data_IF_312812831515
#
_entry.id   IF_312812831515
#
_cell.length_a   1.000
_cell.length_b   1.000
_cell.length_c   1.000
_cell.angle_alpha   90.00
_cell.angle_beta   90.00
_cell.angle_gamma   90.00
#
_symmetry.space_group_name_H-M   'P 1'
#
loop_
_entity.id
_entity.type
_entity.pdbx_description
1 polymer ?
#
# COMPACT_ATOMS: atom_id res chain seq x y z
N UNK A 1 36.65 -20.44 -8.04
CA UNK A 1 36.09 -22.24 -7.67
C UNK A 1 35.28 -22.27 -8.66
N UNK A 2 35.61 -23.13 -9.60
CA UNK A 2 34.96 -23.13 -10.50
C UNK A 2 34.06 -24.46 -10.72
N UNK A 3 32.69 -24.83 -11.41
CA UNK A 3 31.76 -25.47 -11.26
C UNK A 3 32.55 -26.53 -12.63
N UNK A 4 32.29 -27.62 -12.49
CA UNK A 4 33.02 -28.64 -13.39
C UNK A 4 32.20 -29.83 -13.32
N UNK A 5 32.45 -30.84 -14.71
CA UNK A 5 32.05 -32.25 -14.78
C UNK A 5 31.90 -33.00 -13.95
N UNK A 6 33.19 -32.77 -12.37
CA UNK A 6 33.48 -34.22 -11.52
C UNK A 6 32.02 -33.68 -10.54
N UNK A 7 31.80 -31.98 -9.96
CA UNK A 7 31.18 -31.90 -9.57
C UNK A 7 29.45 -31.98 -9.97
N UNK A 8 28.97 -31.82 -11.06
CA UNK A 8 27.62 -32.42 -11.25
C UNK A 8 27.62 -33.96 -11.57
N UNK A 9 28.48 -34.86 -12.06
CA UNK A 9 28.43 -36.57 -12.06
C UNK A 9 28.30 -36.59 -10.22
N UNK A 10 28.53 -35.71 -9.56
CA UNK A 10 28.75 -36.33 -7.69
C UNK A 10 27.35 -35.62 -7.47
N UNK A 11 27.10 -34.02 -8.10
CA UNK A 11 25.54 -34.05 -7.81
C UNK A 11 24.38 -35.18 -8.11
N UNK A 12 24.67 -35.23 -9.20
CA UNK A 12 23.61 -36.53 -10.07
C UNK A 12 23.34 -37.72 -8.93
N UNK A 13 25.06 -38.07 -9.24
CA UNK A 13 24.80 -39.47 -8.12
C UNK A 13 23.64 -39.48 -6.73
N UNK A 14 24.16 -38.42 -5.57
CA UNK A 14 22.94 -38.00 -4.90
C UNK A 14 21.89 -38.05 -4.85
N UNK A 15 22.07 -37.16 -5.89
CA UNK A 15 20.34 -37.01 -6.60
C UNK A 15 19.58 -38.13 -7.08
N UNK A 16 20.34 -38.74 -7.82
CA UNK A 16 19.54 -40.19 -8.07
C UNK A 16 19.85 -41.12 -7.13
N UNK A 17 20.27 -41.08 -5.99
CA UNK A 17 20.38 -42.30 -4.68
C UNK A 17 19.25 -42.18 -4.10
N UNK A 18 18.38 -41.09 -3.81
CA UNK A 18 17.13 -40.76 -3.23
C UNK A 18 15.81 -41.28 -4.04
N UNK A 19 15.73 -42.59 -4.11
CA UNK A 19 14.50 -43.02 -4.73
C UNK A 19 13.23 -42.20 -4.73
N UNK A 20 13.11 -41.44 -3.79
CA UNK A 20 11.91 -40.30 -3.56
C UNK A 20 11.90 -39.33 -4.55
N UNK A 21 13.17 -38.96 -4.85
CA UNK A 21 13.40 -37.61 -5.97
C UNK A 21 12.93 -38.08 -7.26
N UNK A 22 12.90 -39.22 -7.66
CA UNK A 22 11.69 -39.47 -9.18
C UNK A 22 10.62 -38.96 -9.09
N UNK A 23 10.27 -39.53 -7.99
CA UNK A 23 8.07 -39.54 -7.37
C UNK A 23 7.87 -37.59 -7.38
N UNK A 24 8.80 -36.83 -6.56
CA UNK A 24 9.07 -35.71 -6.18
C UNK A 24 9.02 -34.95 -7.30
N UNK A 25 10.02 -35.06 -8.20
CA UNK A 25 10.02 -34.49 -9.57
C UNK A 25 9.05 -34.70 -10.42
N UNK A 26 8.35 -35.60 -10.96
CA UNK A 26 7.05 -35.74 -11.47
C UNK A 26 5.90 -35.00 -10.54
N UNK A 27 5.79 -35.02 -9.69
CA UNK A 27 4.92 -34.57 -8.75
C UNK A 27 5.33 -32.45 -9.17
N UNK A 28 6.37 -32.48 -9.12
CA UNK A 28 6.42 -30.73 -9.04
C UNK A 28 6.45 -30.15 -10.60
N UNK A 29 7.12 -31.57 -11.52
CA UNK A 29 7.12 -31.16 -13.04
C UNK A 29 6.04 -30.69 -13.58
N UNK A 30 4.74 -31.26 -13.27
CA UNK A 30 3.37 -31.58 -13.87
C UNK A 30 2.55 -30.33 -12.78
N UNK A 31 2.57 -30.01 -11.69
CA UNK A 31 1.73 -29.17 -10.73
C UNK A 31 2.68 -28.04 -10.28
N UNK A 32 4.13 -27.82 -10.30
CA UNK A 32 4.66 -26.79 -9.40
C UNK A 32 4.88 -27.07 -8.00
N UNK A 33 5.60 -26.57 -7.45
CA UNK A 33 6.26 -26.82 -6.06
C UNK A 33 5.03 -26.19 -4.86
N UNK A 34 4.37 -25.42 -5.28
CA UNK A 34 3.10 -25.13 -4.50
C UNK A 34 2.10 -26.12 -4.18
N UNK A 35 2.05 -26.29 -5.43
CA UNK A 35 0.49 -27.49 -5.32
C UNK A 35 0.86 -29.16 -4.48
N UNK A 36 2.10 -29.28 -5.56
CA UNK A 36 2.99 -30.52 -5.27
C UNK A 36 3.12 -30.64 -3.67
N UNK A 37 3.12 -29.38 -2.93
CA UNK A 37 3.62 -29.97 -1.43
C UNK A 37 2.70 -29.45 -0.65
N UNK A 38 1.17 -29.16 -0.92
CA UNK A 38 -0.14 -29.13 -0.44
C UNK A 38 -0.53 -30.39 0.44
N UNK A 39 -0.93 -30.19 1.59
CA UNK A 39 -0.98 -31.43 2.66
C UNK A 39 -2.29 -30.73 2.69
N UNK A 40 -3.34 -31.69 1.93
CA UNK A 40 -5.23 -31.83 2.08
C UNK A 40 -5.61 -32.36 3.15
N UNK A 41 -5.15 -33.31 4.05
CA UNK A 41 -5.06 -33.32 5.58
C UNK A 41 -4.97 -32.50 6.73
N UNK A 42 -4.36 -31.32 6.38
CA UNK A 42 -4.10 -30.13 7.13
C UNK A 42 -5.17 -29.10 6.78
N UNK A 43 -5.52 -28.95 5.60
CA UNK A 43 -6.71 -28.44 5.05
C UNK A 43 -8.14 -28.64 5.95
N UNK A 44 -7.77 -30.09 5.44
CA UNK A 44 -9.40 -30.56 6.35
C UNK A 44 -9.50 -30.73 7.91
N UNK A 45 -8.54 -30.16 8.52
CA UNK A 45 -8.91 -29.61 9.74
C UNK A 45 -8.79 -28.36 10.21
N UNK A 46 -8.97 -27.56 9.43
CA UNK A 46 -9.39 -26.30 9.42
C UNK A 46 -10.95 -26.35 9.27
N UNK A 47 -11.58 -26.33 10.31
CA UNK A 47 -13.28 -25.66 10.00
C UNK A 47 -13.76 -24.38 9.68
N UNK A 48 -12.79 -23.65 10.18
CA UNK A 48 -12.85 -22.41 10.62
C UNK A 48 -14.50 -21.85 11.27
N UNK A 49 -14.56 -22.68 11.82
CA UNK A 49 -15.51 -22.15 12.96
C UNK A 49 -14.55 -20.99 14.21
N UNK A 50 -15.09 -20.28 14.74
CA UNK A 50 -14.60 -19.45 15.68
C UNK A 50 -15.49 -19.48 16.55
N UNK A 51 -14.99 -19.53 18.16
CA UNK A 51 -15.92 -19.14 18.93
C UNK A 51 -16.10 -17.88 19.84
N UNK A 52 -15.32 -16.57 19.35
CA UNK A 52 -15.86 -15.48 19.43
C UNK A 52 -15.47 -14.85 17.59
N UNK A 53 -16.21 -14.71 17.21
CA UNK A 53 -16.83 -14.12 15.70
C UNK A 53 -16.89 -12.25 16.19
N UNK A 54 -16.04 -11.27 15.05
CA UNK A 54 -16.62 -10.38 15.02
C UNK A 54 -17.44 -10.17 13.74
N UNK A 55 -18.64 -9.29 14.04
CA UNK A 55 -19.47 -8.87 12.90
C UNK A 55 -18.69 -8.70 11.46
N UNK A 56 -18.68 -9.02 10.38
CA UNK A 56 -17.86 -8.68 8.63
C UNK A 56 -19.19 -8.52 8.01
N UNK A 57 -18.63 -7.82 7.30
CA UNK A 57 -19.94 -7.06 6.08
C UNK A 57 -18.97 -7.90 4.68
N UNK A 58 -19.12 -7.28 3.53
CA UNK A 58 -18.88 -7.78 2.15
C UNK A 58 -17.37 -7.74 1.95
N UNK A 59 -16.60 -8.67 1.17
CA UNK A 59 -15.34 -8.44 0.86
C UNK A 59 -14.78 -7.53 -0.09
N UNK A 60 -13.72 -7.07 0.28
CA UNK A 60 -13.02 -5.33 -0.30
C UNK A 60 -11.66 -6.32 -1.69
N UNK A 61 -11.97 -6.23 -3.18
CA UNK A 61 -10.67 -6.85 -3.33
C UNK A 61 -9.71 -5.62 -3.79
N UNK A 62 -8.59 -5.55 -3.94
CA UNK A 62 -7.47 -4.89 -4.25
C UNK A 62 -6.74 -5.05 -5.16
N UNK A 63 -7.14 -6.00 -6.48
CA UNK A 63 -6.75 -6.27 -7.66
C UNK A 63 -5.06 -6.74 -7.51
N UNK A 64 -4.46 -5.91 -8.61
CA UNK A 64 -3.46 -6.25 -8.94
C UNK A 64 -2.68 -5.07 -8.53
N UNK A 65 -2.76 -4.80 -7.34
CA UNK A 65 -1.98 -3.54 -6.55
C UNK A 65 -1.16 -3.90 -5.55
N UNK A 66 -0.69 -3.26 -4.74
CA UNK A 66 -0.12 -3.56 -3.59
C UNK A 66 -0.56 -2.82 -2.12
N UNK A 67 -2.06 -2.58 -2.56
CA UNK A 67 -3.07 -1.44 -1.63
C UNK A 67 -3.33 -2.55 -0.13
N UNK A 68 -3.02 -3.43 0.15
CA UNK A 68 -3.43 -4.18 1.24
C UNK A 68 -3.74 -3.29 2.71
N UNK A 69 -2.44 -2.60 3.39
CA UNK A 69 -2.38 -1.90 4.25
C UNK A 69 -3.40 -0.68 4.33
N UNK A 70 -4.25 0.03 3.07
CA UNK A 70 -4.81 1.53 2.57
C UNK A 70 -6.45 -0.05 3.22
N UNK A 71 -6.76 -1.15 2.84
CA UNK A 71 -8.10 -2.06 2.66
C UNK A 71 -7.64 -2.34 3.57
N UNK A 72 -6.84 -3.09 4.50
CA UNK A 72 -7.55 -3.24 5.89
C UNK A 72 -7.68 -2.16 6.80
N UNK A 73 -7.17 -1.43 6.42
CA UNK A 73 -7.15 0.15 7.61
C UNK A 73 -8.73 0.98 6.75
N UNK A 74 -8.95 1.02 5.98
CA UNK A 74 -10.71 1.02 5.63
C UNK A 74 -11.48 0.07 5.66
N UNK A 75 -11.45 -1.70 5.66
CA UNK A 75 -12.04 -2.33 6.46
C UNK A 75 -12.26 -1.93 8.02
N UNK A 76 -11.37 -2.18 8.79
CA UNK A 76 -11.40 -1.43 10.27
C UNK A 76 -12.32 -0.31 10.40
N UNK A 77 -11.89 1.06 9.45
CA UNK A 77 -12.93 1.87 9.95
C UNK A 77 -14.52 1.65 9.48
N UNK A 78 -14.54 1.27 8.00
CA UNK A 78 -15.82 0.68 7.49
C UNK A 78 -17.26 0.25 8.43
N UNK A 79 -15.82 -0.61 8.89
CA UNK A 79 -17.01 -1.41 9.84
C UNK A 79 -17.82 -0.61 11.53
N UNK A 80 -16.61 0.50 11.56
CA UNK A 80 -17.06 1.41 12.77
C UNK A 80 -18.47 1.82 12.42
N UNK A 81 -18.34 2.86 11.08
CA UNK A 81 -19.26 3.42 10.40
C UNK A 81 -20.22 2.86 10.05
N UNK A 82 -20.35 1.78 9.43
CA UNK A 82 -21.48 0.46 9.26
C UNK A 82 -22.44 0.41 10.99
N UNK A 83 -21.41 -0.37 11.20
CA UNK A 83 -22.38 -0.33 12.69
C UNK A 83 -22.84 0.85 13.62
N UNK A 84 -22.09 2.05 13.66
CA UNK A 84 -22.63 3.35 13.84
C UNK A 84 -24.24 3.41 13.62
N UNK A 85 -23.98 3.73 12.01
CA UNK A 85 -25.15 3.85 11.13
C UNK A 85 -26.17 3.15 10.90
N UNK A 86 -26.26 1.75 11.34
CA UNK A 86 -26.72 0.56 11.27
C UNK A 86 -26.90 0.23 9.82
N UNK A 87 -26.16 0.32 8.86
CA UNK A 87 -25.95 0.04 7.49
C UNK A 87 -25.56 -1.52 7.04
N UNK A 88 -25.97 -1.97 6.19
CA UNK A 88 -26.15 -3.18 5.99
C UNK A 88 -24.76 -3.78 4.88
N UNK A 89 -24.58 -2.66 3.84
CA UNK A 89 -23.15 -2.49 3.05
C UNK A 89 -22.72 -0.97 3.27
N UNK A 90 -21.51 -1.11 3.55
CA UNK A 90 -20.64 0.11 3.03
C UNK A 90 -19.33 -0.17 2.66
N UNK A 91 -18.86 0.66 1.91
CA UNK A 91 -17.53 0.72 1.73
C UNK A 91 -16.71 2.32 1.50
N UNK A 92 -15.93 2.57 2.01
CA UNK A 92 -14.58 3.53 1.54
C UNK A 92 -14.02 3.95 0.61
N UNK A 93 -14.19 4.57 0.01
CA UNK A 93 -12.68 4.95 -1.00
C UNK A 93 -11.39 4.51 -1.29
N UNK A 94 -10.81 3.59 -1.67
CA UNK A 94 -9.63 3.18 -1.52
C UNK A 94 -8.75 4.27 -2.20
N UNK A 95 -9.48 4.34 -3.27
CA UNK A 95 -8.59 5.56 -4.20
C UNK A 95 -8.66 6.76 -4.28
N UNK A 96 -9.31 7.00 -3.02
CA UNK A 96 -9.50 8.76 -2.27
C UNK A 96 -8.20 8.81 -2.08
N UNK A 97 -7.70 7.93 -0.94
CA UNK A 97 -6.52 7.76 -0.24
C UNK A 97 -4.87 7.49 -0.75
N UNK A 98 -5.28 6.52 -2.01
CA UNK A 98 -4.21 6.08 -3.23
C UNK A 98 -3.82 7.22 -3.79
N UNK A 99 -4.64 8.28 -4.12
CA UNK A 99 -3.93 9.84 -4.55
C UNK A 99 -3.31 10.42 -4.35
N UNK A 100 -3.69 10.41 -2.55
CA UNK A 100 -2.87 11.52 -1.45
C UNK A 100 -1.74 10.71 -1.10
N UNK A 101 -1.55 9.40 -1.13
CA UNK A 101 -0.04 8.79 -0.78
C UNK A 101 0.59 8.57 -1.76
N UNK A 102 -0.04 8.64 -2.87
CA UNK A 102 0.96 8.78 -4.42
C UNK A 102 1.44 10.27 -4.09
N UNK A 103 0.90 10.90 -3.84
CA UNK A 103 1.05 12.32 -4.29
C UNK A 103 2.05 12.44 -2.96
N UNK A 104 2.09 12.20 -1.75
CA UNK A 104 3.19 12.30 -0.77
C UNK A 104 4.18 11.79 -1.29
N UNK A 105 4.42 10.56 -1.63
CA UNK A 105 5.55 9.69 -2.21
C UNK A 105 6.08 10.48 -2.95
N UNK A 106 5.70 10.97 -3.83
CA UNK A 106 6.26 11.49 -5.28
C UNK A 106 7.22 13.14 -4.60
N UNK A 107 6.55 13.49 -3.71
CA UNK A 107 6.65 14.91 -3.00
C UNK A 107 7.99 14.11 -2.07
N UNK A 108 7.82 13.18 -1.22
CA UNK A 108 9.17 12.76 -0.45
C UNK A 108 10.22 12.29 -1.34
N UNK A 109 10.42 12.00 -2.59
CA UNK A 109 11.12 11.27 -2.99
C UNK A 109 11.91 12.20 -3.74
N UNK A 110 11.23 13.36 -4.24
CA UNK A 110 11.83 14.86 -4.89
C UNK A 110 12.69 15.55 -3.22
N UNK A 111 12.19 15.36 -2.58
CA UNK A 111 12.80 16.24 -1.14
C UNK A 111 13.56 15.19 -0.35
N UNK A 112 13.95 13.67 -0.65
CA UNK A 112 14.77 12.98 -0.79
C UNK A 112 16.49 13.41 -1.72
N UNK A 113 15.95 13.26 -3.09
CA UNK A 113 16.61 13.79 -4.26
C UNK A 113 17.27 15.14 -3.64
N UNK A 114 16.67 16.58 -3.16
CA UNK A 114 17.55 17.00 -2.70
C UNK A 114 18.41 17.56 -1.19
N UNK A 115 17.61 16.39 -0.46
CA UNK A 115 18.47 16.29 0.47
C UNK A 115 19.78 15.21 0.36
N UNK A 116 20.28 14.75 -0.83
CA UNK A 116 21.38 14.03 -1.38
C UNK A 116 21.92 14.45 -2.33
N UNK A 117 21.36 15.61 -3.07
CA UNK A 117 21.90 16.15 -4.04
C UNK A 117 23.57 16.24 -4.15
N UNK A 118 24.35 16.60 -3.16
CA UNK A 118 25.51 17.62 -3.11
C UNK A 118 26.64 15.63 -2.22
N UNK A 119 25.69 14.46 -2.28
CA UNK A 119 26.50 13.00 -2.56
C UNK A 119 26.76 12.61 -3.51
N UNK A 120 28.01 11.70 -3.80
CA UNK A 120 28.28 11.22 -5.02
C UNK A 120 26.84 10.24 -5.76
N UNK A 121 26.63 10.18 -6.97
CA UNK A 121 26.20 9.90 -7.23
C UNK A 121 25.81 7.84 -6.99
N UNK A 122 27.19 7.28 -6.55
CA UNK A 122 27.08 5.99 -6.41
C UNK A 122 27.23 5.60 -4.38
N UNK A 123 26.71 6.78 -3.94
CA UNK A 123 26.53 6.92 -2.34
C UNK A 123 25.32 5.80 -2.45
N UNK A 124 25.70 5.23 -1.60
CA UNK A 124 24.66 4.20 -0.98
C UNK A 124 23.10 4.81 -0.48
N UNK A 125 23.31 5.98 0.01
CA UNK A 125 22.07 6.97 0.10
C UNK A 125 21.33 7.53 -0.89
N UNK A 126 22.02 7.85 -2.34
CA UNK A 126 21.71 8.04 -3.52
C UNK A 126 21.39 6.88 -4.37
N UNK A 127 21.85 6.01 -3.99
CA UNK A 127 20.99 4.52 -4.50
C UNK A 127 20.14 4.08 -3.82
N UNK A 128 19.90 4.17 -2.26
CA UNK A 128 18.49 3.69 -2.18
C UNK A 128 17.20 5.24 -2.13
N UNK A 129 17.34 6.31 -2.26
CA UNK A 129 16.60 7.13 -3.19
C UNK A 129 15.75 7.00 -4.50
N UNK A 130 16.88 6.36 -5.46
CA UNK A 130 16.58 5.48 -6.91
C UNK A 130 15.70 4.57 -6.93
N UNK A 131 16.13 3.62 -5.78
CA UNK A 131 15.37 2.06 -5.57
C UNK A 131 14.44 2.37 -5.04
N UNK A 132 13.87 3.43 -3.57
CA UNK A 132 12.60 3.28 -3.32
C UNK A 132 11.61 4.39 -3.77
N UNK A 133 11.65 4.26 -4.99
CA UNK A 133 10.54 5.40 -5.78
C UNK A 133 9.52 4.87 -5.13
N UNK A 134 8.28 5.84 -5.22
CA UNK A 134 7.28 5.91 -4.98
C UNK A 134 6.46 4.39 -5.77
N UNK A 135 5.72 3.50 -4.84
CA UNK A 135 4.87 2.41 -5.32
C UNK A 135 3.51 1.86 -4.24
N UNK A 136 2.80 1.33 -4.23
CA UNK A 136 1.93 1.24 -3.82
C UNK A 136 1.82 0.80 -2.32
N UNK A 137 2.82 0.80 -1.73
CA UNK A 137 3.15 -0.37 -0.60
C UNK A 137 3.02 0.76 0.85
N UNK A 138 2.40 0.31 1.69
CA UNK A 138 2.53 1.56 2.88
C UNK A 138 2.31 0.67 4.29
N UNK A 139 2.38 1.55 5.76
CA UNK A 139 2.27 0.97 7.04
C UNK A 139 1.16 1.36 7.50
N UNK A 140 0.27 1.37 8.40
CA UNK A 140 -0.40 1.98 9.29
C UNK A 140 -0.48 2.81 9.64
N UNK A 141 0.98 3.71 9.81
CA UNK A 141 0.87 4.70 10.19
C UNK A 141 0.26 5.86 9.13
N UNK A 142 1.15 5.40 7.93
CA UNK A 142 0.98 6.14 6.44
C UNK A 142 -0.92 6.08 6.47
N UNK A 143 -1.54 5.15 6.29
CA UNK A 143 -2.93 5.28 6.69
C UNK A 143 -3.14 6.06 7.47
N UNK A 144 -3.38 6.46 9.27
CA UNK A 144 -3.48 6.87 9.85
C UNK A 144 -3.30 8.57 9.76
N UNK A 145 -1.95 8.72 9.07
CA UNK A 145 -1.40 9.81 8.82
C UNK A 145 -2.40 10.74 7.72
N UNK A 146 -2.39 9.62 6.53
CA UNK A 146 -3.05 10.17 5.35
C UNK A 146 -5.00 10.34 5.96
N UNK A 147 -5.48 9.50 6.60
CA UNK A 147 -7.30 9.78 7.21
C UNK A 147 -7.00 10.87 7.45
N UNK A 148 -6.36 11.52 8.74
CA UNK A 148 -6.30 12.76 9.65
C UNK A 148 -6.27 13.87 8.77
N UNK A 149 -5.19 13.85 7.89
CA UNK A 149 -4.87 14.97 6.95
C UNK A 149 -5.70 15.35 5.80
N UNK A 150 -6.05 14.07 5.28
CA UNK A 150 -7.23 14.27 4.18
C UNK A 150 -8.43 14.20 3.94
N UNK A 151 -8.96 12.97 5.51
CA UNK A 151 -10.19 12.53 5.63
C UNK A 151 -10.33 11.40 4.96
N UNK A 152 -11.76 10.86 4.79
CA UNK A 152 -11.89 9.80 4.00
C UNK A 152 -13.56 10.45 3.66
N UNK A 153 -13.51 8.86 2.39
CA UNK A 153 -15.22 9.34 1.10
C UNK A 153 -16.01 7.92 1.13
N UNK A 154 -16.58 7.79 1.15
CA UNK A 154 -17.26 6.56 0.59
C UNK A 154 -17.57 6.48 -1.23
N UNK A 155 -17.25 4.91 -1.15
CA UNK A 155 -17.27 4.74 -2.36
C UNK A 155 -17.56 4.96 -3.60
N UNK A 156 -18.77 5.53 -3.49
CA UNK A 156 -19.26 6.23 -4.53
C UNK A 156 -19.55 7.84 -4.52
N UNK A 157 -18.92 8.26 -3.79
CA UNK A 157 -17.96 9.55 -4.04
C UNK A 157 -16.87 9.23 -5.04
N UNK A 158 -15.77 8.30 -4.37
CA UNK A 158 -14.87 7.93 -5.28
C UNK A 158 -14.45 6.92 -5.95
N UNK A 159 -14.74 5.93 -6.83
CA UNK A 159 -14.89 4.76 -7.43
C UNK A 159 -13.55 4.15 -7.76
N UNK A 160 -13.23 3.58 -7.86
CA UNK A 160 -12.16 2.61 -8.75
C UNK A 160 -12.12 2.68 -10.07
N UNK A 161 -10.89 2.84 -10.51
CA UNK A 161 -10.41 2.99 -12.13
C UNK A 161 -9.76 1.82 -12.44
N UNK A 162 -8.76 2.21 -13.63
CA UNK A 162 -8.22 1.00 -14.18
C UNK A 162 -7.32 0.85 -13.36
N UNK A 163 -6.38 1.62 -13.21
CA UNK A 163 -5.05 1.57 -12.88
C UNK A 163 -5.10 2.00 -10.86
N UNK A 164 -6.35 1.95 -10.74
CA UNK A 164 -6.48 1.26 -9.03
C UNK A 164 -7.02 0.11 -8.74
N UNK A 165 -7.11 -0.44 -10.04
CA UNK A 165 -6.71 -2.42 -10.05
C UNK A 165 -6.19 -2.83 -10.50
N UNK A 166 -5.22 -1.96 -11.31
CA UNK A 166 -3.39 -2.46 -12.01
C UNK A 166 -2.62 -1.42 -11.95
N UNK A 167 -1.57 -1.26 -11.28
CA UNK A 167 -0.83 0.11 -10.96
C UNK A 167 0.65 -0.17 -11.39
N UNK A 168 1.17 -1.37 -11.95
CA UNK A 168 2.31 -1.21 -12.38
C UNK A 168 3.09 -0.11 -13.16
N UNK A 169 2.09 -0.31 -14.67
CA UNK A 169 2.19 0.69 -16.19
C UNK A 169 2.51 2.51 -15.11
N UNK A 170 1.45 2.58 -14.61
CA UNK A 170 1.13 3.72 -13.61
C UNK A 170 2.56 4.20 -13.13
N UNK A 171 2.87 3.25 -12.50
CA UNK A 171 4.27 3.54 -11.71
C UNK A 171 5.64 3.71 -12.73
N UNK A 172 5.88 2.68 -13.60
CA UNK A 172 6.67 2.76 -14.81
C UNK A 172 6.44 4.43 -15.47
N UNK A 173 5.41 4.64 -15.31
CA UNK A 173 5.50 6.38 -16.18
C UNK A 173 6.14 6.74 -15.33
N UNK A 174 5.37 7.05 -14.12
CA UNK A 174 5.73 7.87 -13.02
C UNK A 174 7.41 8.18 -12.84
N UNK A 175 7.35 6.71 -12.37
CA UNK A 175 9.89 6.85 -11.93
C UNK A 175 10.31 7.14 -13.35
N UNK A 176 9.86 6.89 -14.71
CA UNK A 176 10.84 7.31 -15.63
C UNK A 176 10.69 9.22 -15.56
N UNK A 177 9.23 9.69 -15.22
CA UNK A 177 9.12 11.36 -15.04
C UNK A 177 9.88 11.61 -14.33
N UNK A 178 9.87 11.28 -12.62
CA UNK A 178 10.32 11.67 -11.48
C UNK A 178 12.42 11.35 -11.40
N UNK A 179 12.35 10.47 -12.44
CA UNK A 179 13.83 10.18 -12.80
C UNK A 179 14.38 11.50 -13.38
N UNK A 180 13.88 11.69 -14.37
CA UNK A 180 14.07 12.89 -15.05
C UNK A 180 14.61 13.63 -14.45
N UNK A 181 13.49 14.72 -13.84
CA UNK A 181 13.96 15.45 -12.90
C UNK A 181 14.77 15.56 -11.80
N UNK A 182 14.92 14.56 -11.15
CA UNK A 182 15.64 14.11 -9.92
C UNK A 182 17.47 14.10 -10.36
N UNK A 183 17.60 13.89 -11.83
CA UNK A 183 19.03 14.17 -12.39
C UNK A 183 19.06 15.83 -12.70
N UNK A 184 17.76 16.41 -12.77
CA UNK A 184 18.28 17.79 -13.04
C UNK A 184 17.98 18.52 -12.46
N UNK A 185 17.63 18.50 -11.03
CA UNK A 185 17.65 18.68 -9.86
C UNK A 185 19.50 18.62 -9.29
N UNK A 186 20.15 17.67 -9.29
CA UNK A 186 21.09 16.92 -8.81
C UNK A 186 22.50 17.87 -9.99
N UNK A 187 21.89 18.64 -10.85
CA UNK A 187 22.76 19.20 -11.89
C UNK A 187 23.01 20.63 -11.51
N UNK A 188 22.06 20.84 -11.12
CA UNK A 188 21.74 22.42 -10.59
C UNK A 188 22.58 22.54 -9.62
N UNK A 189 23.21 24.07 -9.17
CA UNK A 189 23.05 24.84 -8.02
C UNK A 189 22.22 25.47 -6.96
N UNK A 190 21.60 26.35 -8.31
CA UNK A 190 20.35 27.54 -8.06
C UNK A 190 19.62 26.69 -7.35
N UNK A 191 19.27 27.19 -5.82
CA UNK A 191 18.10 26.98 -5.11
C UNK A 191 16.73 27.25 -5.81
N UNK A 192 16.74 28.19 -5.97
CA UNK A 192 15.68 29.06 -7.00
C UNK A 192 14.88 27.46 -8.27
N UNK A 193 16.03 27.35 -8.77
CA UNK A 193 16.08 26.18 -9.64
C UNK A 193 15.15 24.84 -9.55
N UNK A 194 16.36 24.59 -7.95
CA UNK A 194 15.80 23.30 -7.90
C UNK A 194 14.08 23.36 -6.76
N UNK A 195 13.94 24.32 -6.55
CA UNK A 195 12.58 24.22 -6.26
C UNK A 195 11.36 24.66 -7.69
N UNK A 196 11.83 25.01 -8.50
CA UNK A 196 10.95 25.05 -9.80
C UNK A 196 11.11 23.80 -10.30
N UNK A 197 12.26 22.99 -10.41
CA UNK A 197 11.78 21.80 -11.14
C UNK A 197 11.12 20.73 -9.85
N UNK A 198 11.41 21.23 -8.45
CA UNK A 198 10.33 20.26 -7.58
C UNK A 198 8.77 20.43 -7.86
N UNK A 199 8.61 21.30 -8.01
CA UNK A 199 7.21 22.02 -8.36
C UNK A 199 6.68 20.92 -9.76
N UNK A 200 7.69 21.05 -10.91
CA UNK A 200 7.42 20.81 -12.21
C UNK A 200 7.22 19.39 -11.52
N UNK A 201 8.01 18.36 -11.24
CA UNK A 201 7.93 17.09 -10.57
C UNK A 201 7.03 16.46 -10.32
N UNK A 202 6.11 17.43 -9.13
CA UNK A 202 4.98 17.39 -8.35
C UNK A 202 3.75 17.57 -9.53
N UNK A 203 4.08 18.30 -10.22
CA UNK A 203 3.18 18.82 -11.52
C UNK A 203 2.75 17.21 -12.53
N UNK A 204 4.11 16.94 -13.12
CA UNK A 204 3.66 15.95 -13.51
C UNK A 204 3.38 14.27 -12.73
N UNK A 205 4.04 14.10 -11.53
CA UNK A 205 2.82 13.21 -10.56
C UNK A 205 1.35 13.60 -10.41
N UNK A 206 1.07 15.31 -9.93
CA UNK A 206 -0.65 15.19 -10.35
C UNK A 206 -1.03 14.68 -11.52
N UNK A 207 -0.52 14.75 -12.70
CA UNK A 207 -1.28 14.66 -13.85
C UNK A 207 -1.09 13.34 -14.33
N UNK A 208 -0.12 12.32 -13.65
CA UNK A 208 -0.77 11.10 -14.14
C UNK A 208 -1.75 10.59 -12.99
N UNK A 209 -1.32 11.21 -12.04
CA UNK A 209 -2.45 10.00 -10.93
C UNK A 209 -4.02 10.57 -11.27
N UNK A 210 -4.37 12.01 -11.22
CA UNK A 210 -5.23 12.77 -12.07
C UNK A 210 -6.01 12.13 -13.04
N UNK A 211 -5.37 11.53 -13.94
CA UNK A 211 -6.05 10.95 -15.32
C UNK A 211 -5.53 9.46 -14.83
N UNK A 212 -4.60 8.85 -14.15
CA UNK A 212 -5.15 7.10 -14.08
C UNK A 212 -5.88 6.86 -12.20
N UNK A 213 -6.06 7.37 -11.46
CA UNK A 213 -6.88 7.06 -10.13
C UNK A 213 -8.02 8.29 -9.99
N UNK A 214 -7.80 8.84 -11.16
CA UNK A 214 -8.99 10.64 -11.19
C UNK A 214 -8.86 11.37 -10.03
N UNK A 215 -9.11 12.71 -10.24
CA UNK A 215 -9.34 13.65 -9.60
C UNK A 215 -10.15 13.59 -7.84
N UNK A 216 -9.50 13.95 -6.54
CA UNK A 216 -9.90 13.80 -5.72
C UNK A 216 -11.09 14.73 -5.25
N UNK A 217 -12.09 14.21 -4.86
CA UNK A 217 -13.01 14.87 -4.19
C UNK A 217 -13.05 15.83 -3.27
N UNK A 218 -13.47 17.08 -3.70
CA UNK A 218 -13.67 18.24 -2.58
C UNK A 218 -14.93 18.23 -1.69
N UNK A 219 -16.32 17.81 -2.65
CA UNK A 219 -17.25 17.93 -1.55
C UNK A 219 -18.43 16.38 -2.58
N UNK A 220 -19.13 16.00 -1.46
CA UNK A 220 -20.04 14.95 -1.96
C UNK A 220 -21.09 14.66 -0.93
N UNK A 221 -22.11 14.53 -1.38
CA UNK A 221 -23.21 14.01 -0.71
C UNK A 221 -23.62 12.44 0.28
N UNK A 222 -23.49 12.92 1.29
CA UNK A 222 -23.37 11.05 1.26
C UNK A 222 -25.11 10.41 1.98
N UNK A 223 -25.30 9.65 0.69
CA UNK A 223 -26.52 8.96 0.70
C UNK A 223 -26.66 7.94 1.28
N UNK A 224 -27.39 7.14 1.97
CA UNK A 224 -27.95 5.72 2.32
C UNK A 224 -29.06 5.16 3.13
N UNK A 225 -29.41 3.96 2.59
CA UNK A 225 -29.78 3.38 3.18
C UNK A 225 -29.86 2.24 4.76
N UNK A 226 -30.21 2.41 5.72
CA UNK A 226 -29.96 1.58 7.41
C UNK A 226 -30.61 0.04 6.62
N UNK A 227 -30.73 -0.49 7.78
CA UNK A 227 -31.27 -1.83 8.10
C UNK A 227 -32.64 -1.98 7.94
N UNK A 228 -33.25 -0.53 8.38
CA UNK A 228 -34.89 -0.66 8.74
C UNK A 228 -35.05 0.05 7.09
N UNK A 229 -34.48 -0.35 5.89
CA UNK A 229 -35.02 0.23 4.75
C UNK A 229 -35.36 2.17 4.73
N UNK A 230 -34.56 2.61 5.96
CA UNK A 230 -35.07 4.26 6.39
C UNK A 230 -33.78 4.86 5.12
N UNK A 231 -34.11 5.91 4.31
CA UNK A 231 -33.38 6.89 4.09
C UNK A 231 -32.52 8.31 4.24
N UNK A 232 -31.31 8.18 4.17
CA UNK A 232 -30.62 9.25 4.89
C UNK A 232 -29.77 9.51 4.02
N UNK A 233 -29.88 11.40 3.80
CA UNK A 233 -28.99 12.26 3.33
C UNK A 233 -28.49 13.30 4.52
N UNK A 234 -27.01 13.48 4.43
CA UNK A 234 -26.19 14.20 4.63
C UNK A 234 -25.35 15.32 3.28
N UNK A 235 -26.21 16.40 3.11
CA UNK A 235 -25.35 16.93 1.65
C UNK A 235 -24.15 17.91 1.81
N UNK A 236 -23.38 18.11 0.72
CA UNK A 236 -22.48 19.01 0.81
C UNK A 236 -21.03 18.51 1.73
N UNK A 237 -21.43 17.70 2.43
CA UNK A 237 -19.97 17.05 3.31
C UNK A 237 -18.55 16.83 2.76
N UNK A 238 -17.66 17.44 3.26
CA UNK A 238 -16.28 17.28 3.03
C UNK A 238 -15.26 16.01 3.22
N UNK A 239 -14.46 15.64 2.54
CA UNK A 239 -13.60 14.42 3.22
C UNK A 239 -13.54 14.30 4.48
N UNK A 240 -12.81 15.68 4.99
CA UNK A 240 -12.45 15.56 6.41
C UNK A 240 -13.57 15.67 7.52
N UNK A 241 -14.58 16.65 7.27
CA UNK A 241 -15.83 16.47 7.77
C UNK A 241 -16.32 15.11 7.80
N UNK A 242 -16.55 14.37 7.01
CA UNK A 242 -17.13 13.33 7.32
C UNK A 242 -16.11 12.54 7.85
N UNK A 243 -14.96 12.37 8.11
CA UNK A 243 -13.76 11.62 9.16
C UNK A 243 -13.87 12.19 10.12
N UNK A 244 -14.37 13.51 10.36
CA UNK A 244 -14.23 13.93 11.84
C UNK A 244 -15.62 13.21 12.75
N UNK A 245 -16.50 13.66 11.78
CA UNK A 245 -17.64 13.25 12.31
C UNK A 245 -18.30 11.19 13.18
N UNK A 246 -17.46 10.61 11.96
CA UNK A 246 -17.56 9.77 11.80
C UNK A 246 -16.43 8.55 12.35
N UNK A 247 -15.55 9.32 12.39
CA UNK A 247 -14.26 8.51 12.84
C UNK A 247 -13.28 8.86 14.07
N UNK A 248 -13.43 9.89 13.67
CA UNK A 248 -12.09 11.35 14.62
C UNK A 248 -12.09 10.51 16.02
N UNK A 249 -12.64 10.23 16.93
CA UNK A 249 -12.23 9.60 18.51
C UNK A 249 -12.04 7.57 18.08
N UNK A 250 -12.30 7.16 16.83
CA UNK A 250 -12.21 5.76 16.70
C UNK A 250 -10.66 5.24 16.86
N UNK A 251 -9.73 6.05 16.86
CA UNK A 251 -8.41 5.60 17.38
C UNK A 251 -7.70 6.00 18.47
N UNK A 252 -8.57 6.94 19.17
CA UNK A 252 -7.58 7.37 20.43
C UNK A 252 -8.05 6.04 21.30
N UNK A 253 -6.24 6.35 22.06
CA UNK A 253 -5.83 5.56 22.84
C UNK A 253 -5.44 4.38 22.30
N UNK A 254 -5.45 3.88 21.26
CA UNK A 254 -4.99 2.57 20.35
C UNK A 254 -3.40 2.64 20.02
N UNK A 255 -2.36 1.73 20.15
CA UNK A 255 -1.31 1.59 19.78
C UNK A 255 -1.10 0.64 18.84
N UNK A 256 0.12 0.34 18.10
CA UNK A 256 0.34 -0.75 17.13
C UNK A 256 1.44 -1.43 17.87
N UNK A 257 1.35 -2.71 17.98
CA UNK A 257 2.26 -3.28 18.18
C UNK A 257 2.75 -4.12 16.99
N UNK A 258 3.74 -4.66 17.62
CA UNK A 258 5.02 -5.19 16.85
C UNK A 258 5.86 -6.50 17.11
N UNK A 259 5.85 -7.50 16.87
CA UNK A 259 6.41 -8.35 17.26
C UNK A 259 7.49 -8.40 16.51
N UNK A 260 9.11 -7.99 16.96
CA UNK A 260 10.50 -8.46 16.36
C UNK A 260 11.60 -8.93 17.28
N UNK A 261 11.71 -9.85 17.48
CA UNK A 261 12.20 -10.71 18.34
C UNK A 261 14.14 -10.15 17.89
N UNK A 262 14.52 -9.51 16.78
CA UNK A 262 15.78 -8.75 16.60
C UNK A 262 15.89 -7.68 17.99
N UNK A 263 15.25 -7.02 18.38
CA UNK A 263 14.86 -5.72 19.65
C UNK A 263 14.20 -6.69 20.91
N UNK A 264 15.19 -6.19 21.86
CA UNK A 264 14.29 -6.31 23.57
C UNK A 264 12.69 -5.89 23.29
N UNK A 265 11.88 -6.76 23.71
CA UNK A 265 10.13 -6.14 23.95
C UNK A 265 10.02 -4.71 25.24
N UNK A 266 8.81 -4.55 24.88
CA UNK A 266 8.66 -2.92 25.21
C UNK A 266 9.57 -1.83 25.20
N UNK A 267 9.94 -1.59 24.09
CA UNK A 267 10.28 -0.68 23.26
C UNK A 267 9.73 0.29 22.94
N UNK A 268 9.70 1.55 22.30
CA UNK A 268 9.27 2.18 21.10
C UNK A 268 10.61 1.76 20.05
N UNK A 269 9.98 1.54 18.93
CA UNK A 269 10.38 1.49 17.75
C UNK A 269 9.80 2.70 16.89
N UNK A 270 10.57 3.24 15.85
CA UNK A 270 10.66 4.57 15.50
C UNK A 270 11.40 4.48 13.78
N UNK A 271 10.17 4.22 12.89
CA UNK A 271 10.27 4.35 11.48
C UNK A 271 10.98 5.44 11.30
N UNK A 272 12.14 6.29 11.01
CA UNK A 272 12.16 7.74 10.18
C UNK A 272 11.49 8.45 8.91
N UNK A 273 11.31 7.30 8.21
CA UNK A 273 10.62 7.20 6.52
C UNK A 273 9.20 7.23 7.41
N UNK A 274 8.37 6.90 8.08
CA UNK A 274 7.03 7.32 7.97
C UNK A 274 6.83 8.30 8.41
N UNK A 275 7.65 9.09 9.25
CA UNK A 275 7.45 10.50 10.21
C UNK A 275 7.64 11.31 9.25
N UNK A 276 8.43 11.59 8.39
CA UNK A 276 8.57 12.06 6.84
C UNK A 276 7.59 12.44 5.73
N UNK A 277 7.32 11.07 5.54
CA UNK A 277 5.77 11.14 4.05
C UNK A 277 5.03 11.60 4.49
N UNK A 278 3.86 11.59 5.63
CA UNK A 278 2.91 11.94 5.39
C UNK A 278 2.20 12.98 7.00
N UNK A 279 3.18 13.41 7.48
CA UNK A 279 3.28 14.21 8.77
C UNK A 279 1.88 15.62 8.12
N UNK A 280 1.12 15.64 9.40
CA UNK A 280 0.27 16.47 9.50
C UNK A 280 0.63 17.47 9.12
#
# INVERSE_FOLDING_TARGET
>A
MNLDKKIFYQLEKIYDKDQKNKVIENAISNMGIREASLDRNIINRHDFIFSNEVETKDVTNQKKTGRCWMFAGLNMVRMHIAKKLNMEKFELSESFLYFYDNMEKANLFLQRVIDTKNLDIKDRKVEDVFYSTPEDGGYFEFFYYLIKKYGIVPKNAMGELYHTDQSQFMFYVLENALKKIAMEIRATDDEKEIENLRKEGLSYAYNIFAKSIGKPVDNFDFKYYDKDDKYHIEENMTPKSFFDKYVGDFFDGKVKLLNDPRHPYNRILVDKMAKKCCRP
#
